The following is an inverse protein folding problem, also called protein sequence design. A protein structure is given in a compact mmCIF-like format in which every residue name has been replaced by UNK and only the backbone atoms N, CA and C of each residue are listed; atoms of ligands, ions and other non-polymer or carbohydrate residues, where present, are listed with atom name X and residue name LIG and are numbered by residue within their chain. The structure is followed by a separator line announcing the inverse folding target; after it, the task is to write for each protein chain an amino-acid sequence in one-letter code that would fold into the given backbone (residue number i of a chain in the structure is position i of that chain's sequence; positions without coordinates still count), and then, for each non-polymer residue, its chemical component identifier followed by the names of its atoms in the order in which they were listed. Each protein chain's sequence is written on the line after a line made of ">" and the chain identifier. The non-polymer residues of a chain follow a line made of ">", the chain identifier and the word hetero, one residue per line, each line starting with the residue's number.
data_IF_281392995670
#
_entry.id   IF_281392995670
#
_cell.length_a   1.000
_cell.length_b   1.000
_cell.length_c   1.000
_cell.angle_alpha   90.00
_cell.angle_beta   90.00
_cell.angle_gamma   90.00
#
_symmetry.space_group_name_H-M   'P 1'
#
loop_
_entity.id
_entity.type
_entity.pdbx_description
1 polymer ?
#
# COMPACT_ATOMS: atom_id res chain seq x y z
N UNK A 1 -17.95 -27.46 -23.10
CA UNK A 1 -17.15 -27.97 -22.05
C UNK A 1 -15.93 -27.39 -22.70
N UNK A 2 -15.06 -26.09 -22.21
CA UNK A 2 -13.91 -25.92 -22.10
C UNK A 2 -13.61 -24.76 -21.17
N UNK A 3 -13.63 -25.20 -20.05
CA UNK A 3 -12.75 -24.28 -18.38
C UNK A 3 -11.99 -23.50 -18.62
N UNK A 4 -11.73 -22.43 -18.86
CA UNK A 4 -11.30 -21.37 -18.76
C UNK A 4 -11.18 -20.95 -17.52
N UNK A 5 -10.97 -21.14 -16.73
CA UNK A 5 -10.76 -20.84 -14.89
C UNK A 5 -9.80 -20.01 -15.03
N UNK A 6 -9.85 -18.75 -14.61
CA UNK A 6 -9.44 -17.61 -14.19
C UNK A 6 -8.18 -17.83 -13.91
N UNK A 7 -7.44 -17.48 -14.56
CA UNK A 7 -6.33 -16.47 -14.90
C UNK A 7 -6.30 -15.43 -13.52
N UNK A 8 -6.27 -15.45 -12.76
CA UNK A 8 -6.86 -14.81 -11.49
C UNK A 8 -5.62 -13.43 -11.54
N UNK A 9 -6.10 -12.77 -11.76
CA UNK A 9 -5.66 -11.34 -12.67
C UNK A 9 -5.21 -10.83 -10.74
N UNK A 10 -3.22 -11.51 -10.53
CA UNK A 10 -2.86 -11.53 -9.51
C UNK A 10 -2.98 -9.83 -9.05
N UNK A 11 -3.67 -9.58 -8.20
CA UNK A 11 -3.89 -7.97 -8.06
C UNK A 11 -2.85 -7.56 -7.85
N UNK A 12 -3.11 -6.56 -9.38
CA UNK A 12 -1.86 -5.61 -9.49
C UNK A 12 -1.16 -4.71 -8.27
N UNK A 13 0.15 -4.29 -8.18
CA UNK A 13 0.43 -4.00 -6.74
C UNK A 13 0.19 -2.48 -6.80
N UNK A 14 -0.51 -1.69 -7.26
CA UNK A 14 -1.73 -0.18 -7.10
C UNK A 14 -2.69 -1.30 -6.40
N UNK A 15 -3.31 -2.27 -6.90
CA UNK A 15 -4.81 -2.31 -6.11
C UNK A 15 -4.23 -3.00 -4.62
N UNK A 16 -3.64 -3.31 -4.47
CA UNK A 16 -2.98 -3.54 -3.18
C UNK A 16 -2.90 -2.34 -2.47
N UNK A 17 -1.84 -1.66 -2.77
CA UNK A 17 -1.67 -0.33 -1.91
C UNK A 17 -3.22 0.31 -1.77
N UNK A 18 -3.79 0.35 -2.73
CA UNK A 18 -5.40 1.01 -2.39
C UNK A 18 -6.11 0.42 -1.35
N UNK A 19 -6.26 -0.87 -1.54
CA UNK A 19 -7.20 -1.98 -0.08
C UNK A 19 -6.02 -1.67 1.08
N UNK A 20 -4.76 -1.67 0.88
CA UNK A 20 -4.05 -1.32 2.57
C UNK A 20 -4.75 -0.31 2.80
N UNK A 21 -4.69 1.02 2.17
CA UNK A 21 -4.66 2.58 2.96
C UNK A 21 -5.64 2.33 2.77
N UNK A 22 -7.13 2.30 2.28
CA UNK A 22 -8.69 2.18 2.77
C UNK A 22 -8.75 1.50 3.50
N UNK A 23 -8.65 0.50 3.64
CA UNK A 23 -8.67 -1.00 5.35
C UNK A 23 -7.96 -0.03 6.00
N UNK A 24 -6.82 0.71 6.63
CA UNK A 24 -6.12 1.44 7.52
C UNK A 24 -6.92 2.82 7.71
N UNK A 25 -7.56 3.05 6.71
CA UNK A 25 -8.37 4.68 7.44
C UNK A 25 -9.46 4.30 7.81
N UNK A 26 -10.59 3.18 7.25
CA UNK A 26 -11.47 2.61 7.50
C UNK A 26 -11.32 2.44 9.16
N UNK A 27 -10.03 1.41 9.75
CA UNK A 27 -10.08 0.89 11.02
C UNK A 27 -9.80 2.38 11.84
N UNK A 28 -8.61 3.71 11.24
CA UNK A 28 -8.55 4.20 11.98
C UNK A 28 -10.63 5.47 12.34
N UNK A 29 -10.66 5.16 11.61
CA UNK A 29 -12.03 6.06 11.29
C UNK A 29 -12.92 5.41 12.50
N UNK A 30 -13.14 4.12 12.77
CA UNK A 30 -14.05 3.57 13.61
C UNK A 30 -13.07 2.95 14.92
N UNK A 31 -12.05 3.86 15.03
CA UNK A 31 -11.07 3.25 16.16
C UNK A 31 -10.60 1.91 16.64
N UNK A 32 -10.64 1.39 15.78
CA UNK A 32 -9.96 0.09 15.52
C UNK A 32 -8.64 -0.07 15.73
N UNK A 33 -8.27 -1.14 15.79
CA UNK A 33 -6.33 -0.98 15.35
C UNK A 33 -6.10 -1.64 13.94
N UNK A 34 -5.13 -0.53 13.27
CA UNK A 34 -5.00 -0.48 11.63
C UNK A 34 -4.01 -2.23 11.72
N UNK A 35 -3.47 -2.42 12.60
CA UNK A 35 -2.70 -3.87 11.74
C UNK A 35 -3.61 -5.37 12.09
N UNK A 36 -4.41 -5.59 12.61
CA UNK A 36 -5.54 -6.37 12.60
C UNK A 36 -6.17 -6.45 11.27
N UNK A 37 -7.17 -5.43 10.86
CA UNK A 37 -7.70 -4.94 9.69
C UNK A 37 -6.70 -4.92 8.59
N UNK A 38 -5.35 -4.99 8.30
CA UNK A 38 -4.70 -5.04 7.37
C UNK A 38 -4.15 -6.38 7.14
N UNK A 39 -3.89 -7.16 8.32
CA UNK A 39 -3.68 -8.65 8.32
C UNK A 39 -5.07 -9.19 7.43
N UNK A 40 -6.09 -9.20 7.41
CA UNK A 40 -7.49 -9.86 6.91
C UNK A 40 -7.52 -9.15 5.56
N UNK A 41 -7.24 -7.60 5.30
CA UNK A 41 -7.61 -7.63 4.43
C UNK A 41 -6.14 -7.86 3.29
N UNK A 42 -5.10 -8.65 3.63
CA UNK A 42 -3.88 -8.80 3.06
C UNK A 42 -3.90 -10.21 3.07
N UNK A 43 -4.50 -11.43 4.11
CA UNK A 43 -4.81 -12.61 3.86
C UNK A 43 -5.06 -13.38 2.58
N UNK A 44 -6.37 -12.73 1.80
CA UNK A 44 -6.61 -13.15 0.46
C UNK A 44 -5.52 -13.18 -0.78
N UNK A 45 -4.32 -12.50 -0.55
CA UNK A 45 -3.64 -12.65 -1.57
C UNK A 45 -1.95 -12.65 -1.15
N UNK A 46 -1.77 -13.63 0.32
CA UNK A 46 -0.82 -14.27 1.12
C UNK A 46 0.27 -13.48 1.08
N UNK A 47 -0.25 -11.63 1.94
CA UNK A 47 0.72 -10.40 1.70
C UNK A 47 0.31 -10.22 3.33
N UNK A 48 -0.21 -10.94 4.43
CA UNK A 48 -0.07 -10.44 5.37
C UNK A 48 1.15 -9.83 6.23
N UNK A 49 1.81 -10.34 5.71
CA UNK A 49 3.46 -9.81 6.40
C UNK A 49 3.76 -8.22 6.09
N UNK A 50 2.54 -7.73 4.71
CA UNK A 50 3.22 -6.37 4.32
C UNK A 50 2.09 -5.52 5.62
N UNK A 51 1.25 -6.03 6.33
CA UNK A 51 0.21 -5.15 7.38
C UNK A 51 0.93 -4.47 8.20
N UNK A 52 2.42 -4.64 8.88
CA UNK A 52 3.27 -3.44 9.30
C UNK A 52 3.78 -2.36 9.19
N UNK A 53 4.05 -3.22 7.59
CA UNK A 53 4.61 -2.15 6.49
C UNK A 53 3.52 -0.99 6.16
N UNK A 54 2.49 -1.55 5.74
CA UNK A 54 1.54 -0.21 5.41
C UNK A 54 0.95 0.14 6.09
N UNK A 55 0.95 -0.13 7.28
CA UNK A 55 0.62 0.75 8.54
C UNK A 55 1.82 1.70 8.97
N UNK A 56 2.61 1.48 8.93
CA UNK A 56 3.93 2.84 8.82
C UNK A 56 3.82 3.47 7.71
N UNK A 57 3.84 2.86 6.45
CA UNK A 57 3.56 3.69 5.38
C UNK A 57 2.51 4.72 5.25
N UNK A 58 1.46 4.13 6.07
CA UNK A 58 0.31 5.22 5.82
C UNK A 58 0.65 6.34 7.12
N UNK A 59 0.64 5.94 8.25
CA UNK A 59 0.79 6.76 9.64
C UNK A 59 2.71 7.85 8.83
N UNK A 60 3.97 7.55 8.05
CA UNK A 60 4.08 7.89 7.96
C UNK A 60 4.00 9.18 6.75
N UNK A 61 2.76 8.75 5.81
CA UNK A 61 2.29 9.47 5.12
C UNK A 61 1.07 10.79 5.58
N UNK A 62 0.02 10.03 6.47
CA UNK A 62 -0.65 11.07 7.05
C UNK A 62 0.28 12.25 7.79
N UNK A 63 1.24 12.09 8.76
CA UNK A 63 2.22 12.46 9.10
C UNK A 63 3.32 13.79 8.14
N UNK A 64 3.30 13.13 6.81
CA UNK A 64 3.99 14.04 5.83
C UNK A 64 3.26 15.07 4.93
N UNK A 65 1.92 14.60 4.86
CA UNK A 65 0.66 15.60 4.49
C UNK A 65 -0.13 16.56 5.86
N UNK A 66 0.66 16.69 6.83
CA UNK A 66 0.16 16.74 7.88
C UNK A 66 -1.17 16.75 8.33
N UNK A 67 -1.82 15.78 7.81
CA UNK A 67 -3.69 16.06 7.95
C UNK A 67 -4.01 14.29 7.85
N UNK A 68 -4.63 14.09 8.21
CA UNK A 68 -5.24 12.64 7.70
C UNK A 68 -5.50 12.42 6.06
N UNK A 69 -4.73 11.25 5.64
CA UNK A 69 -5.44 10.86 3.94
C UNK A 69 -6.51 10.90 4.10
N UNK A 70 -7.36 11.18 2.80
CA UNK A 70 -8.98 11.19 2.33
C UNK A 70 -8.45 10.04 1.80
N UNK A 71 -9.32 8.95 1.58
CA UNK A 71 -9.82 7.88 0.62
C UNK A 71 -10.96 8.42 -0.30
N UNK A 72 -10.90 7.99 -1.23
CA UNK A 72 -11.83 7.95 -2.44
C UNK A 72 -12.93 6.52 -2.12
N UNK A 73 -13.84 6.26 -2.68
CA UNK A 73 -15.34 5.88 -2.69
C UNK A 73 -14.90 5.05 -3.97
N UNK A 74 -15.77 3.72 -3.88
CA UNK A 74 -15.49 2.41 -4.66
C UNK A 74 -14.53 2.42 -5.72
N UNK A 75 -15.04 2.96 -7.36
CA UNK A 75 -13.47 3.09 -8.06
C UNK A 75 -13.05 4.34 -8.44
N UNK A 76 -13.88 5.31 -7.02
CA UNK A 76 -12.87 6.21 -8.06
C UNK A 76 -11.96 6.50 -6.71
N UNK A 77 -10.31 7.07 -6.66
CA UNK A 77 -9.39 7.98 -6.02
C UNK A 77 -9.25 8.91 -5.91
N UNK A 78 -9.53 9.11 -4.07
CA UNK A 78 -8.58 10.32 -4.00
C UNK A 78 -7.63 11.11 -4.59
N UNK A 79 -7.32 12.17 -4.16
CA UNK A 79 -6.05 12.87 -4.45
C UNK A 79 -4.90 12.33 -3.32
N UNK A 80 -5.03 11.76 -2.74
CA UNK A 80 -4.48 11.44 -1.73
C UNK A 80 -3.57 9.79 -1.94
N UNK A 81 -5.03 9.11 -2.58
CA UNK A 81 -5.01 7.75 -3.17
C UNK A 81 -3.85 8.18 -4.37
N UNK A 82 -3.91 8.49 -5.08
CA UNK A 82 -3.34 8.49 -6.54
C UNK A 82 -1.64 9.38 -6.04
N UNK A 83 -1.66 10.06 -4.93
CA UNK A 83 -0.34 10.83 -4.74
C UNK A 83 0.54 9.31 -3.47
N UNK A 84 -0.52 8.36 -2.92
CA UNK A 84 0.36 7.47 -2.15
C UNK A 84 0.46 6.83 -3.19
N UNK A 85 0.10 6.48 -4.29
CA UNK A 85 0.23 5.16 -5.71
C UNK A 85 1.14 5.73 -5.93
N UNK A 86 1.21 7.07 -6.61
CA UNK A 86 2.62 7.66 -7.52
C UNK A 86 3.51 7.59 -6.78
N UNK A 87 3.87 7.57 -5.28
CA UNK A 87 5.24 7.77 -4.45
C UNK A 87 5.77 5.98 -4.33
N UNK A 88 4.53 5.21 -4.39
CA UNK A 88 4.79 3.83 -3.97
C UNK A 88 5.09 3.53 -5.58
N UNK A 89 5.13 3.58 -6.39
CA UNK A 89 5.57 2.96 -8.17
C UNK A 89 6.68 4.15 -8.31
N UNK A 90 7.35 5.20 -8.03
CA UNK A 90 8.06 5.81 -8.13
C UNK A 90 7.56 6.71 -9.56
N UNK A 91 6.57 6.85 -9.76
CA UNK A 91 6.52 7.71 -10.75
C UNK A 91 5.91 9.02 -10.27
N UNK A 92 5.91 9.45 -9.26
CA UNK A 92 5.99 11.12 -8.45
C UNK A 92 7.38 10.85 -7.71
N UNK A 93 8.05 12.15 -7.88
CA UNK A 93 8.87 12.40 -6.82
C UNK A 93 8.83 13.07 -5.90
N UNK A 94 9.23 12.70 -4.83
CA UNK A 94 8.39 12.62 -3.50
C UNK A 94 8.83 14.39 -2.63
N UNK A 95 10.15 14.86 -3.08
CA UNK A 95 10.15 15.52 -2.89
C UNK A 95 9.33 17.55 -3.69
N UNK A 96 8.81 16.86 -4.58
CA UNK A 96 8.09 18.04 -5.27
C UNK A 96 6.58 18.12 -4.98
N UNK A 97 5.74 16.99 -4.00
CA UNK A 97 4.70 16.67 -3.74
C UNK A 97 4.40 17.15 -2.31
N UNK A 98 5.49 17.11 -1.13
CA UNK A 98 5.41 16.77 0.51
C UNK A 98 6.51 17.61 0.94
N UNK A 99 6.27 18.67 1.53
CA UNK A 99 7.05 19.87 2.10
C UNK A 99 6.64 19.68 3.82
N UNK A 100 7.93 18.42 4.20
CA UNK A 100 8.43 17.91 5.19
C UNK A 100 8.96 18.10 5.51
N UNK A 101 9.72 17.94 6.96
CA UNK A 101 10.67 17.84 8.10
C UNK A 101 11.90 16.73 7.17
N UNK A 102 12.83 17.09 7.23
CA UNK A 102 13.93 16.32 6.62
C UNK A 102 13.91 14.70 7.27
N UNK A 103 13.41 14.90 8.85
CA UNK A 103 13.34 13.72 9.22
C UNK A 103 12.44 12.23 9.13
N UNK A 104 11.23 13.50 8.53
CA UNK A 104 10.43 12.77 8.32
C UNK A 104 10.25 11.89 6.70
N UNK A 105 10.75 12.44 6.17
CA UNK A 105 11.42 12.34 4.53
C UNK A 105 12.00 10.93 4.74
N UNK A 106 13.20 11.01 5.21
CA UNK A 106 13.74 9.84 5.78
C UNK A 106 13.42 8.49 5.91
N UNK A 107 12.58 8.71 7.22
CA UNK A 107 11.62 7.39 7.35
C UNK A 107 10.44 7.39 6.09
N UNK A 108 10.06 7.93 6.39
CA UNK A 108 8.93 7.48 4.68
C UNK A 108 9.64 7.08 3.41
N UNK A 109 11.54 7.58 2.96
CA UNK A 109 11.97 6.97 2.35
C UNK A 109 12.47 5.38 2.39
N UNK A 110 12.95 5.19 4.03
CA UNK A 110 13.17 3.95 4.12
C UNK A 110 11.74 3.03 4.19
N UNK A 111 10.39 3.87 4.37
CA UNK A 111 9.33 2.61 4.32
C UNK A 111 8.67 2.32 3.10
N UNK A 112 8.77 3.50 1.80
CA UNK A 112 8.75 2.95 0.53
C UNK A 112 9.77 2.38 -0.16
N UNK A 113 10.58 2.34 -0.11
CA UNK A 113 11.93 1.20 -0.53
C UNK A 113 11.67 -0.21 0.21
N UNK A 114 11.54 -0.23 1.48
CA UNK A 114 10.61 -1.53 2.10
C UNK A 114 9.52 -2.38 1.43
N UNK A 115 8.84 -1.09 0.95
CA UNK A 115 7.23 -1.69 0.81
C UNK A 115 7.78 -2.00 -0.99
N UNK A 116 8.07 -1.65 -1.61
CA UNK A 116 8.56 -1.97 -2.84
C UNK A 116 9.35 -3.19 -3.16
N UNK A 117 10.23 -3.04 -2.22
CA UNK A 117 11.45 -4.51 -2.37
C UNK A 117 10.06 -5.77 -1.56
N UNK A 118 9.47 -5.82 -0.50
CA UNK A 118 8.49 -6.49 -0.20
C UNK A 118 7.50 -6.91 -1.13
N UNK A 119 6.69 -5.70 -1.67
CA UNK A 119 5.71 -6.60 -2.74
C UNK A 119 6.30 -6.67 -4.01
N UNK A 120 7.57 -6.41 -4.39
CA UNK A 120 8.17 -7.46 -5.64
C UNK A 120 8.32 -8.52 -5.15
N UNK A 121 9.01 -9.05 -3.83
CA UNK A 121 8.87 -10.25 -3.41
C UNK A 121 7.74 -11.26 -3.17
N UNK A 122 6.41 -10.82 -3.00
CA UNK A 122 4.97 -11.22 -2.51
C UNK A 122 4.26 -11.35 -3.95
N UNK A 123 4.34 -10.32 -5.07
CA UNK A 123 3.90 -10.29 -6.28
C UNK A 123 4.71 -10.55 -7.08
N UNK A 124 6.05 -11.22 -6.99
CA UNK A 124 6.98 -11.58 -8.00
C UNK A 124 6.21 -12.88 -8.92
N UNK A 125 6.68 -13.86 -10.05
CA UNK A 125 6.73 -14.87 -10.55
C UNK A 125 6.75 -16.00 -9.45
N UNK A 126 5.64 -16.27 -8.79
CA UNK A 126 5.78 -17.89 -7.96
C UNK A 126 6.10 -18.57 -9.02
N UNK A 127 7.46 -18.99 -9.52
CA UNK A 127 7.54 -20.21 -10.40
C UNK A 127 8.54 -20.01 -10.98
N UNK A 128 10.53 -20.37 -10.80
CA UNK A 128 11.03 -21.13 -11.63
C UNK A 128 11.86 -21.37 -10.17
N UNK A 129 11.59 -23.01 -10.23
CA UNK A 129 12.14 -24.01 -8.96
C UNK A 129 13.68 -24.20 -9.38
N UNK A 130 14.37 -23.57 -8.49
CA UNK A 130 15.60 -24.47 -8.79
C UNK A 130 15.85 -25.83 -9.03
N UNK A 131 16.42 -26.15 -9.75
CA UNK A 131 16.99 -27.06 -10.17
C UNK A 131 18.32 -26.83 -10.89
#
# INVERSE_FOLDING_TARGET
>A
MTDHALLGDAPSGSTLVIRAARCWRDARDVGQLPQPCLARALEPVDAMMLAPVFDSLCALFETAIARPMRCGEACVLSGDERLLLGIVDGSMPRRSCIDCPEGVASALDCAICSIRIMMALAVGPRGVGWH
#
